data_IF_503111261640
#
_entry.id   IF_503111261640
#
_cell.length_a   1.000
_cell.length_b   1.000
_cell.length_c   1.000
_cell.angle_alpha   90.00
_cell.angle_beta   90.00
_cell.angle_gamma   90.00
#
_symmetry.space_group_name_H-M   'P 1'
#
loop_
_entity.id
_entity.type
_entity.pdbx_description
1 polymer ?
#
# COMPACT_ATOMS: atom_id res chain seq x y z
N UNK A 1 15.02 -9.42 -27.51
CA UNK A 1 13.58 -9.17 -26.75
C UNK A 1 12.99 -7.92 -27.48
N UNK A 2 11.95 -7.81 -27.97
CA UNK A 2 10.98 -6.85 -28.26
C UNK A 2 9.60 -6.78 -27.46
N UNK A 3 9.06 -5.71 -27.20
CA UNK A 3 7.50 -5.89 -26.71
C UNK A 3 6.75 -6.20 -28.17
N UNK A 4 6.11 -7.19 -27.94
CA UNK A 4 4.81 -6.74 -29.17
C UNK A 4 3.68 -6.73 -29.09
N UNK A 5 2.66 -6.99 -27.88
CA UNK A 5 2.27 -6.44 -27.32
C UNK A 5 1.78 -6.50 -25.85
N UNK A 6 0.41 -5.58 -25.46
CA UNK A 6 0.18 -5.25 -23.87
C UNK A 6 -1.36 -5.23 -24.33
N UNK A 7 -1.63 -6.45 -23.57
CA UNK A 7 -3.19 -6.79 -23.34
C UNK A 7 -3.58 -6.08 -21.74
N UNK A 8 -4.67 -6.01 -21.61
CA UNK A 8 -6.13 -5.79 -20.44
C UNK A 8 -6.77 -6.62 -20.28
N UNK A 9 -7.03 -7.12 -18.83
CA UNK A 9 -7.67 -8.29 -18.33
C UNK A 9 -8.62 -7.65 -16.81
N UNK A 10 -9.97 -6.90 -17.45
CA UNK A 10 -10.78 -6.70 -16.53
C UNK A 10 -11.22 -7.85 -15.55
N UNK A 11 -11.04 -8.38 -14.59
CA UNK A 11 -11.71 -9.17 -13.78
C UNK A 11 -12.32 -8.75 -12.61
N UNK A 12 -13.32 -9.14 -12.27
CA UNK A 12 -14.42 -8.72 -11.23
C UNK A 12 -14.33 -9.99 -10.29
N UNK A 13 -14.26 -9.64 -9.04
CA UNK A 13 -13.93 -10.87 -8.12
C UNK A 13 -14.78 -10.44 -6.56
N UNK A 14 -16.06 -9.57 -7.04
CA UNK A 14 -16.84 -9.40 -6.10
C UNK A 14 -16.72 -7.96 -4.79
N UNK A 15 -15.69 -7.58 -4.97
CA UNK A 15 -15.35 -6.35 -4.51
C UNK A 15 -15.03 -4.80 -5.26
N UNK A 16 -14.48 -5.62 -6.53
CA UNK A 16 -14.71 -4.36 -7.45
C UNK A 16 -13.77 -5.44 -8.72
N UNK A 17 -13.41 -4.40 -9.92
CA UNK A 17 -12.84 -4.74 -10.89
C UNK A 17 -11.08 -4.42 -10.95
N UNK A 18 -10.47 -5.72 -11.10
CA UNK A 18 -8.61 -5.86 -10.85
C UNK A 18 -8.34 -6.15 -12.37
N UNK A 19 -7.55 -4.64 -12.85
CA UNK A 19 -6.91 -4.65 -14.55
C UNK A 19 -5.90 -5.18 -13.92
N UNK A 20 -5.84 -6.93 -14.55
CA UNK A 20 -4.46 -7.30 -15.00
C UNK A 20 -3.80 -6.86 -16.03
N UNK A 21 -2.31 -6.68 -16.29
CA UNK A 21 -1.55 -6.08 -17.65
C UNK A 21 -0.95 -7.67 -18.12
N UNK A 22 -1.15 -7.55 -19.16
CA UNK A 22 0.10 -8.91 -19.72
C UNK A 22 0.99 -8.40 -21.02
N UNK A 23 2.07 -7.62 -20.83
CA UNK A 23 2.94 -7.38 -21.75
C UNK A 23 3.90 -9.27 -22.82
N UNK A 24 3.59 -8.73 -24.16
CA UNK A 24 4.16 -9.47 -24.58
C UNK A 24 5.45 -9.51 -25.88
N UNK A 25 6.06 -10.54 -25.62
CA UNK A 25 7.63 -10.82 -26.32
C UNK A 25 7.64 -11.03 -27.66
N UNK A 26 8.49 -11.16 -28.55
CA UNK A 26 8.88 -11.87 -29.23
C UNK A 26 9.70 -13.27 -29.18
N UNK A 27 9.70 -12.92 -28.04
CA UNK A 27 10.73 -14.72 -27.74
C UNK A 27 9.80 -15.70 -26.84
N UNK A 28 8.48 -15.62 -27.18
CA UNK A 28 7.52 -16.10 -26.71
C UNK A 28 7.25 -15.75 -25.08
N UNK A 29 8.11 -15.06 -24.32
CA UNK A 29 7.91 -14.88 -22.83
C UNK A 29 6.89 -13.46 -22.92
N UNK A 30 6.14 -13.74 -21.72
CA UNK A 30 5.29 -12.59 -21.05
C UNK A 30 5.42 -12.40 -19.53
N UNK A 31 4.69 -10.99 -19.37
CA UNK A 31 4.93 -10.85 -17.77
C UNK A 31 3.42 -10.22 -17.48
N UNK A 32 3.03 -10.50 -16.39
CA UNK A 32 1.99 -9.89 -15.53
C UNK A 32 2.39 -9.12 -14.70
N UNK A 33 1.33 -7.79 -15.26
CA UNK A 33 0.70 -7.05 -14.07
C UNK A 33 -0.26 -7.07 -13.67
N UNK A 34 -0.58 -5.72 -12.40
CA UNK A 34 -1.82 -5.46 -11.65
C UNK A 34 -1.80 -4.41 -11.68
N UNK A 35 -2.64 -3.09 -12.40
CA UNK A 35 -2.94 -1.92 -12.08
C UNK A 35 -3.68 -1.71 -10.76
N UNK A 36 -3.51 -0.42 -9.97
CA UNK A 36 -4.47 0.06 -8.52
C UNK A 36 -6.01 -0.27 -9.14
N UNK A 37 -6.49 -0.45 -8.48
CA UNK A 37 -8.39 0.28 -8.44
C UNK A 37 -8.48 1.14 -7.97
N UNK A 38 -8.15 2.49 -9.08
CA UNK A 38 -8.64 4.00 -8.42
C UNK A 38 -10.20 4.23 -8.49
N UNK A 39 -10.79 2.77 -9.05
CA UNK A 39 -12.45 3.81 -8.74
C UNK A 39 -12.87 3.65 -10.61
N UNK A 40 -12.10 4.47 -11.26
CA UNK A 40 -12.71 4.50 -12.53
C UNK A 40 -11.65 3.69 -13.76
N UNK A 41 -11.68 2.36 -13.38
CA UNK A 41 -10.91 1.19 -13.37
C UNK A 41 -10.72 0.85 -15.40
N UNK A 42 -12.22 1.60 -16.40
CA UNK A 42 -11.58 1.74 -17.75
C UNK A 42 -11.09 2.75 -17.74
N UNK A 43 -10.96 3.73 -17.19
CA UNK A 43 -9.69 4.95 -17.35
C UNK A 43 -8.37 4.31 -17.50
N UNK A 44 -8.16 3.40 -16.17
CA UNK A 44 -7.09 2.94 -15.85
C UNK A 44 -6.64 2.11 -17.51
N UNK A 45 -7.49 1.39 -17.75
CA UNK A 45 -7.65 0.14 -18.53
C UNK A 45 -7.07 1.08 -20.11
N UNK A 46 -7.76 1.97 -20.35
CA UNK A 46 -7.51 3.20 -21.72
C UNK A 46 -6.15 3.51 -21.79
N UNK A 47 -5.66 3.90 -20.35
CA UNK A 47 -4.20 4.50 -19.66
C UNK A 47 -2.91 3.52 -20.70
N UNK A 48 -3.77 2.21 -20.34
CA UNK A 48 -2.51 1.49 -20.51
C UNK A 48 -2.76 1.36 -21.97
N UNK A 49 -3.45 0.94 -22.87
CA UNK A 49 -3.63 1.00 -24.25
C UNK A 49 -3.15 2.53 -25.04
N UNK A 50 -3.01 3.31 -24.18
CA UNK A 50 -2.81 4.53 -24.73
C UNK A 50 -0.90 4.40 -24.44
N UNK A 51 -0.37 4.58 -23.24
CA UNK A 51 0.95 3.77 -23.21
C UNK A 51 1.67 3.02 -23.95
N UNK A 52 0.55 2.27 -24.20
CA UNK A 52 1.55 0.57 -25.63
C UNK A 52 1.66 1.25 -26.38
N UNK A 53 1.67 2.28 -27.31
CA UNK A 53 1.85 2.73 -28.07
C UNK A 53 3.44 3.42 -28.45
N UNK A 54 3.45 3.78 -27.38
CA UNK A 54 4.95 3.71 -27.23
C UNK A 54 6.19 2.81 -26.93
N UNK A 55 5.70 1.76 -26.22
CA UNK A 55 6.30 0.24 -26.10
C UNK A 55 6.90 -0.89 -27.28
N UNK A 56 6.08 -0.34 -27.67
CA UNK A 56 5.47 -1.65 -28.85
C UNK A 56 7.37 -1.67 -29.84
N UNK A 57 7.73 -2.66 -29.76
CA UNK A 57 9.41 -2.53 -30.06
C UNK A 57 10.73 -2.63 -29.12
N UNK A 58 10.23 -1.82 -28.08
CA UNK A 58 11.11 -1.33 -27.10
C UNK A 58 11.72 -3.23 -26.52
N UNK A 59 12.78 -2.98 -26.07
CA UNK A 59 13.15 -3.72 -25.18
C UNK A 59 12.77 -4.21 -23.56
N UNK A 60 11.86 -5.07 -23.25
CA UNK A 60 10.63 -4.88 -22.06
C UNK A 60 12.03 -5.00 -20.76
N UNK A 61 13.43 -5.43 -21.06
CA UNK A 61 14.58 -5.43 -19.85
C UNK A 61 14.82 -3.78 -19.24
N UNK A 62 14.94 -2.86 -20.24
CA UNK A 62 15.01 -1.34 -20.14
C UNK A 62 13.88 -0.67 -18.96
N UNK A 63 13.68 -1.44 -18.22
CA UNK A 63 12.47 -1.10 -17.40
C UNK A 63 12.90 0.33 -16.75
N UNK A 64 13.83 0.98 -16.41
CA UNK A 64 13.70 2.59 -15.93
C UNK A 64 13.49 3.15 -17.02
N UNK A 65 14.26 3.18 -18.72
CA UNK A 65 14.01 3.74 -19.62
C UNK A 65 12.16 3.55 -19.81
N UNK A 66 11.71 2.45 -20.13
CA UNK A 66 10.33 2.81 -20.40
C UNK A 66 9.70 3.22 -19.88
N UNK A 67 10.00 3.25 -17.79
CA UNK A 67 9.21 4.02 -17.47
C UNK A 67 9.75 5.96 -17.35
N UNK A 68 10.50 6.05 -17.76
CA UNK A 68 10.70 7.53 -18.08
C UNK A 68 10.21 7.64 -19.55
N UNK A 69 9.80 6.42 -20.27
CA UNK A 69 9.17 7.10 -21.38
C UNK A 69 7.34 7.05 -21.26
N UNK A 70 6.97 6.01 -20.18
CA UNK A 70 5.71 6.39 -19.86
C UNK A 70 5.16 7.68 -19.19
N UNK A 71 5.96 8.16 -17.94
CA UNK A 71 5.87 9.41 -17.18
C UNK A 71 6.49 10.51 -18.07
N UNK A 72 7.32 10.42 -18.64
CA UNK A 72 7.61 11.67 -19.05
C UNK A 72 6.89 12.20 -20.76
N UNK A 73 6.57 10.90 -21.44
CA UNK A 73 5.59 11.24 -22.78
C UNK A 73 4.63 12.14 -22.38
N UNK A 74 3.70 11.69 -21.18
CA UNK A 74 2.72 12.37 -20.64
C UNK A 74 3.11 13.90 -20.34
N UNK A 75 2.31 14.74 -21.08
CA UNK A 75 2.95 16.23 -21.33
C UNK A 75 2.71 16.91 -19.33
N UNK A 76 1.63 15.88 -19.05
CA UNK A 76 0.89 16.51 -17.48
C UNK A 76 1.14 15.34 -17.09
N UNK A 77 2.53 14.76 -16.61
CA UNK A 77 2.61 13.36 -15.92
C UNK A 77 2.23 13.79 -14.49
N UNK A 78 1.71 12.78 -13.67
CA UNK A 78 1.00 12.49 -12.17
C UNK A 78 -0.44 11.96 -12.36
N UNK A 79 -1.20 11.55 -11.07
CA UNK A 79 -2.62 11.73 -10.81
C UNK A 79 -2.26 9.86 -10.28
N UNK A 80 -2.86 9.49 -10.04
CA UNK A 80 -3.69 8.10 -9.86
C UNK A 80 -4.06 7.08 -11.23
N UNK A 81 -4.67 7.20 -12.07
CA UNK A 81 -5.12 6.91 -13.36
C UNK A 81 -3.76 6.69 -13.74
N UNK A 82 -2.71 7.60 -14.41
CA UNK A 82 -1.64 7.06 -15.18
C UNK A 82 -0.84 6.96 -14.51
N UNK A 83 -0.58 6.48 -13.04
CA UNK A 83 0.78 6.13 -12.39
C UNK A 83 0.08 4.52 -11.92
N UNK A 84 -1.43 4.07 -11.52
CA UNK A 84 -1.64 2.98 -11.47
C UNK A 84 -1.20 2.05 -13.02
N UNK A 85 -1.84 3.22 -14.06
CA UNK A 85 -1.48 2.12 -15.50
C UNK A 85 -0.04 2.20 -15.78
N UNK A 86 1.41 2.90 -15.37
CA UNK A 86 2.38 2.85 -15.15
C UNK A 86 3.09 1.47 -14.53
N UNK A 87 2.46 1.68 -12.98
CA UNK A 87 2.50 0.76 -12.30
C UNK A 87 2.25 -1.00 -12.70
N UNK A 88 1.17 -1.06 -13.27
CA UNK A 88 0.66 -2.67 -13.99
C UNK A 88 1.69 -2.75 -15.19
N UNK A 89 2.15 -1.56 -15.84
CA UNK A 89 3.20 -1.88 -16.93
C UNK A 89 4.63 -2.35 -16.60
N UNK A 90 4.55 -1.68 -15.80
CA UNK A 90 6.23 -1.75 -14.83
C UNK A 90 6.28 -2.98 -14.14
N UNK A 91 5.32 -3.51 -13.58
CA UNK A 91 5.32 -4.77 -12.75
C UNK A 91 5.07 -5.76 -13.74
N UNK A 92 4.73 -6.09 -14.72
CA UNK A 92 4.66 -6.94 -15.71
C UNK A 92 6.13 -7.14 -16.69
N UNK A 93 7.10 -5.58 -16.61
CA UNK A 93 8.13 -5.72 -17.12
C UNK A 93 9.33 -5.98 -16.15
N UNK A 94 8.77 -6.31 -14.86
CA UNK A 94 9.63 -7.44 -13.89
C UNK A 94 9.49 -8.62 -14.47
N UNK A 95 8.31 -9.25 -14.20
CA UNK A 95 7.79 -10.62 -14.46
C UNK A 95 8.66 -11.25 -15.82
N UNK A 96 8.64 -10.30 -16.60
CA UNK A 96 9.19 -10.41 -18.01
C UNK A 96 11.11 -10.88 -17.69
N UNK A 97 11.60 -9.80 -16.81
CA UNK A 97 12.96 -9.81 -16.91
C UNK A 97 13.08 -10.88 -15.73
N UNK A 98 12.50 -11.01 -15.26
CA UNK A 98 12.67 -12.17 -13.95
C UNK A 98 12.71 -13.78 -14.60
N UNK A 99 11.71 -13.71 -15.48
CA UNK A 99 11.56 -14.98 -16.41
C UNK A 99 12.79 -14.99 -17.48
N UNK A 100 13.40 -14.45 -18.15
CA UNK A 100 14.01 -14.03 -18.71
C UNK A 100 15.36 -14.53 -18.43
N UNK A 101 15.76 -14.43 -16.92
CA UNK A 101 17.02 -14.87 -16.24
C UNK A 101 16.97 -15.93 -15.65
N UNK A 102 15.45 -16.30 -15.62
CA UNK A 102 14.91 -17.56 -14.78
C UNK A 102 15.50 -17.56 -13.59
N UNK A 103 15.58 -16.13 -12.64
CA UNK A 103 15.47 -16.00 -11.00
C UNK A 103 14.06 -14.94 -10.90
N UNK A 104 14.04 -15.30 -9.28
CA UNK A 104 12.82 -14.23 -8.67
C UNK A 104 12.99 -13.01 -8.94
N UNK A 105 12.53 -12.03 -9.05
CA UNK A 105 11.94 -10.54 -9.14
C UNK A 105 13.38 -10.01 -8.20
N UNK A 106 12.75 -10.75 -7.15
CA UNK A 106 13.85 -10.19 -5.33
C UNK A 106 15.15 -10.49 -5.77
N UNK A 107 15.89 -11.27 -6.30
CA UNK A 107 16.82 -11.24 -6.86
C UNK A 107 17.76 -10.07 -7.64
N UNK A 108 17.11 -10.00 -8.55
CA UNK A 108 17.63 -8.59 -9.46
C UNK A 108 17.05 -6.99 -8.77
N UNK A 109 16.73 -7.51 -7.28
CA UNK A 109 16.68 -5.90 -6.39
C UNK A 109 17.45 -6.01 -5.55
N UNK A 110 18.61 -6.77 -5.78
CA UNK A 110 19.52 -7.06 -4.35
C UNK A 110 19.56 -8.22 -3.56
N UNK A 111 18.71 -8.98 -3.72
CA UNK A 111 18.43 -10.32 -2.92
C UNK A 111 17.69 -10.31 -1.78
N UNK A 112 17.96 -11.28 -0.77
CA UNK A 112 17.07 -10.95 0.03
C UNK A 112 17.63 -10.27 1.42
N UNK A 113 17.35 -9.63 2.40
CA UNK A 113 17.32 -8.81 3.36
C UNK A 113 16.76 -9.90 4.52
N UNK A 114 16.05 -10.47 4.63
CA UNK A 114 15.76 -11.39 5.47
C UNK A 114 14.78 -13.33 4.71
N UNK A 115 14.57 -13.79 5.28
CA UNK A 115 13.50 -14.89 5.27
C UNK A 115 12.54 -15.27 5.48
N UNK A 116 11.65 -13.85 6.24
CA UNK A 116 10.39 -13.90 6.69
C UNK A 116 10.12 -12.35 6.37
N UNK A 117 8.74 -12.59 6.25
CA UNK A 117 8.10 -11.37 6.06
C UNK A 117 6.86 -10.99 7.12
N UNK A 118 7.09 -10.75 8.12
CA UNK A 118 6.40 -10.43 9.33
C UNK A 118 4.93 -9.55 8.29
N UNK A 119 3.61 -9.66 8.68
CA UNK A 119 2.24 -8.91 7.90
C UNK A 119 1.05 -8.50 9.08
N UNK A 120 0.53 -7.95 8.72
CA UNK A 120 -0.87 -7.79 9.67
C UNK A 120 -1.56 -8.02 9.24
N UNK A 121 -2.80 -8.17 10.10
CA UNK A 121 -4.65 -8.63 9.35
C UNK A 121 -5.04 -7.19 9.71
N UNK A 122 -5.79 -6.19 8.73
CA UNK A 122 -7.12 -5.78 9.11
C UNK A 122 -8.43 -6.65 10.14
N UNK A 123 -8.57 -5.75 11.08
CA UNK A 123 -9.77 -6.18 11.86
C UNK A 123 -11.14 -5.02 11.89
N UNK A 124 -11.87 -5.76 12.30
CA UNK A 124 -13.68 -4.85 12.38
C UNK A 124 -13.97 -5.41 13.38
N UNK A 125 -15.42 -4.26 13.33
CA UNK A 125 -16.47 -5.29 14.26
C UNK A 125 -17.75 -3.99 14.57
N UNK A 126 -18.90 -3.72 14.86
CA UNK A 126 -19.85 -3.05 14.91
C UNK A 126 -19.71 -2.79 16.12
N UNK A 127 -19.16 -2.95 17.10
CA UNK A 127 -19.25 -2.99 18.97
C UNK A 127 -17.17 -3.32 19.06
N UNK A 128 -17.24 -2.76 20.24
CA UNK A 128 -15.78 -3.23 20.61
C UNK A 128 -15.44 -4.70 20.86
N UNK A 129 -16.56 -5.33 21.74
CA UNK A 129 -16.54 -6.72 21.15
C UNK A 129 -16.48 -7.71 20.24
N UNK A 130 -16.76 -6.81 18.99
CA UNK A 130 -16.90 -7.27 17.73
C UNK A 130 -15.17 -7.18 17.40
N UNK A 131 -14.76 -5.82 17.56
CA UNK A 131 -13.46 -5.94 17.46
C UNK A 131 -12.37 -6.25 17.60
N UNK A 132 -12.76 -6.97 19.40
CA UNK A 132 -11.93 -7.88 20.24
C UNK A 132 -11.97 -9.51 19.66
N UNK A 133 -13.04 -10.02 19.28
CA UNK A 133 -13.41 -11.16 19.06
C UNK A 133 -12.60 -11.39 17.90
N UNK A 134 -12.43 -10.44 16.47
CA UNK A 134 -11.61 -10.58 15.39
C UNK A 134 -10.42 -10.48 15.56
N UNK A 135 -10.08 -9.90 16.80
CA UNK A 135 -8.61 -9.73 16.87
C UNK A 135 -8.06 -10.64 17.07
N UNK A 136 -8.90 -11.54 18.74
CA UNK A 136 -8.31 -13.02 18.48
C UNK A 136 -8.43 -14.05 17.44
N UNK A 137 -9.40 -14.09 16.52
CA UNK A 137 -9.35 -14.83 15.39
C UNK A 137 -8.52 -14.65 14.92
N UNK A 138 -7.32 -13.03 14.72
CA UNK A 138 -6.15 -12.97 13.77
C UNK A 138 -5.13 -13.47 14.58
N UNK A 139 -5.23 -13.69 15.89
CA UNK A 139 -4.25 -14.21 16.46
C UNK A 139 -4.03 -15.85 16.70
N UNK A 140 -5.04 -16.48 16.55
CA UNK A 140 -5.42 -17.47 16.54
C UNK A 140 -4.70 -18.22 14.77
N UNK A 141 -4.94 -17.40 14.16
CA UNK A 141 -4.33 -17.71 13.20
C UNK A 141 -2.82 -17.26 12.39
N UNK A 142 -2.24 -16.74 13.82
CA UNK A 142 -0.85 -16.59 13.88
C UNK A 142 0.07 -15.28 13.25
N UNK A 143 -1.20 -14.29 13.37
CA UNK A 143 -0.90 -12.92 13.39
C UNK A 143 -0.50 -12.50 14.50
N UNK A 144 0.69 -11.50 14.47
CA UNK A 144 1.38 -10.79 15.62
C UNK A 144 0.84 -9.17 15.61
N UNK A 145 0.40 -9.07 14.75
CA UNK A 145 0.04 -7.54 14.65
C UNK A 145 -1.23 -7.58 14.28
N UNK A 146 -2.14 -6.57 14.62
CA UNK A 146 -3.47 -6.08 13.85
C UNK A 146 -3.57 -4.53 13.15
N UNK A 147 -4.73 -4.05 12.64
CA UNK A 147 -4.69 -2.65 11.75
C UNK A 147 -6.28 -2.41 11.87
N UNK A 148 -7.04 -1.70 12.56
CA UNK A 148 -7.86 -1.48 12.86
C UNK A 148 -8.71 0.12 12.43
N UNK A 149 -9.77 0.54 11.94
CA UNK A 149 -10.40 1.54 12.28
C UNK A 149 -10.72 1.87 13.72
N UNK A 150 -9.76 3.00 14.46
CA UNK A 150 -10.25 3.19 16.04
C UNK A 150 -12.14 3.51 16.22
N UNK A 151 -12.35 4.63 14.45
CA UNK A 151 -13.80 5.34 15.26
C UNK A 151 -14.99 4.63 14.98
N UNK A 152 -16.32 4.46 15.48
CA UNK A 152 -17.62 4.11 15.25
C UNK A 152 -17.62 4.07 13.48
N UNK A 153 -18.62 3.26 12.98
CA UNK A 153 -18.88 3.32 12.13
C UNK A 153 -20.23 4.82 11.41
N UNK A 154 -20.59 4.71 12.66
CA UNK A 154 -21.68 6.03 12.77
C UNK A 154 -21.35 7.66 13.14
N UNK A 155 -19.54 7.57 13.07
CA UNK A 155 -18.37 8.95 13.62
C UNK A 155 -19.38 10.11 13.20
N UNK A 156 -19.83 10.37 11.98
CA UNK A 156 -20.34 11.37 11.52
C UNK A 156 -21.79 11.93 11.91
N UNK A 157 -22.26 10.92 12.60
CA UNK A 157 -23.62 11.39 12.80
C UNK A 157 -23.92 11.18 14.57
N UNK A 158 -22.71 10.87 15.37
CA UNK A 158 -22.84 11.37 16.88
C UNK A 158 -22.13 12.58 17.01
N UNK A 159 -22.15 12.99 18.48
CA UNK A 159 -21.49 14.17 19.19
C UNK A 159 -20.08 13.32 19.46
N UNK A 160 -18.54 14.41 18.43
CA UNK A 160 -17.77 14.38 19.06
C UNK A 160 -17.29 13.63 20.10
N UNK A 161 -17.56 14.30 21.29
CA UNK A 161 -17.12 13.37 22.66
C UNK A 161 -17.63 11.69 23.23
N UNK A 162 -18.78 11.79 21.71
CA UNK A 162 -19.22 9.81 21.98
C UNK A 162 -18.06 9.52 20.74
N UNK A 163 -17.31 10.23 19.84
CA UNK A 163 -16.79 9.31 19.29
C UNK A 163 -15.41 9.36 19.61
N UNK A 164 -14.86 10.14 20.70
CA UNK A 164 -13.60 9.96 21.25
C UNK A 164 -13.70 8.49 21.87
N UNK A 165 -15.03 8.76 23.19
CA UNK A 165 -15.24 7.44 23.79
C UNK A 165 -15.24 5.78 23.63
N UNK A 166 -16.03 6.14 22.43
CA UNK A 166 -16.02 4.94 21.55
C UNK A 166 -15.08 4.40 21.37
N UNK A 167 -14.36 5.61 20.45
CA UNK A 167 -12.90 5.12 19.84
C UNK A 167 -11.62 4.35 20.92
N UNK A 168 -11.90 4.89 22.32
CA UNK A 168 -10.88 4.61 23.15
C UNK A 168 -11.10 3.23 23.65
N UNK A 169 -12.60 3.01 23.89
CA UNK A 169 -12.99 1.54 24.09
C UNK A 169 -12.96 0.63 23.21
N UNK A 170 -12.80 0.93 21.66
CA UNK A 170 -12.87 -0.43 20.51
C UNK A 170 -11.30 -0.57 20.71
N UNK A 171 -10.34 0.58 20.78
CA UNK A 171 -9.10 0.10 21.20
C UNK A 171 -8.62 -0.81 22.40
N UNK A 172 -9.28 -0.11 23.10
CA UNK A 172 -9.06 -0.87 24.82
C UNK A 172 -9.17 -2.21 25.06
N UNK A 173 -10.32 -2.83 24.10
CA UNK A 173 -11.15 -4.17 24.37
C UNK A 173 -10.09 -5.15 23.31
N UNK A 174 -9.82 -4.40 22.30
CA UNK A 174 -8.78 -5.06 21.06
C UNK A 174 -7.58 -5.35 21.96
N UNK A 175 -6.49 -4.37 22.90
CA UNK A 175 -5.37 -4.47 23.73
C UNK A 175 -5.95 -5.79 24.41
N UNK A 176 -7.23 -5.52 25.73
CA UNK A 176 -7.23 -6.48 26.82
C UNK A 176 -7.37 -7.91 25.68
N UNK A 177 -7.98 -7.76 25.15
CA UNK A 177 -8.45 -9.42 24.32
C UNK A 177 -7.33 -10.10 23.53
N UNK A 178 -5.97 -9.16 22.65
CA UNK A 178 -4.78 -10.30 22.32
C UNK A 178 -3.65 -9.45 22.91
N UNK A 179 -3.54 -8.96 24.77
CA UNK A 179 -2.45 -8.98 25.49
C UNK A 179 -1.28 -7.76 24.64
N UNK A 180 -0.04 -7.70 25.27
CA UNK A 180 0.48 -6.95 24.71
C UNK A 180 1.54 -7.28 23.73
N UNK A 181 1.84 -8.70 23.79
CA UNK A 181 2.93 -8.81 22.80
C UNK A 181 1.87 -9.05 21.21
N UNK A 182 1.42 -8.27 21.06
CA UNK A 182 0.32 -8.39 19.64
C UNK A 182 -0.08 -7.08 19.35
N UNK A 183 0.92 -6.67 17.92
CA UNK A 183 0.94 -4.96 18.20
C UNK A 183 -0.66 -4.43 17.56
N UNK A 184 -1.17 -3.31 17.21
CA UNK A 184 -2.00 -3.08 16.80
C UNK A 184 -1.81 -1.14 16.11
N UNK A 185 -1.94 -1.69 14.78
CA UNK A 185 -2.01 -0.31 14.03
C UNK A 185 -3.87 0.28 14.26
N UNK A 186 -3.14 1.65 14.12
CA UNK A 186 -4.65 2.68 14.20
C UNK A 186 -4.74 3.19 12.80
N UNK A 187 -6.12 2.61 11.86
CA UNK A 187 -6.41 3.24 10.44
C UNK A 187 -7.33 4.08 10.47
N UNK A 188 -7.67 5.76 10.62
CA UNK A 188 -8.53 6.18 10.15
C UNK A 188 -9.26 6.76 8.72
N UNK A 189 -8.10 5.66 8.02
CA UNK A 189 -8.85 5.57 6.77
C UNK A 189 -8.73 7.96 6.02
N UNK A 190 -7.85 8.69 6.48
CA UNK A 190 -8.38 10.17 5.90
C UNK A 190 -9.53 10.47 6.47
N UNK A 191 -10.44 9.98 7.08
CA UNK A 191 -11.88 10.04 7.52
C UNK A 191 -11.82 11.98 8.23
N UNK A 192 -10.69 12.08 9.22
CA UNK A 192 -10.30 13.00 10.09
C UNK A 192 -10.06 14.35 9.44
N UNK A 193 -10.67 15.36 9.14
CA UNK A 193 -10.29 16.90 8.32
C UNK A 193 -9.63 17.42 9.14
N UNK A 194 -9.97 17.78 10.41
CA UNK A 194 -8.88 18.77 11.43
C UNK A 194 -8.13 17.81 12.10
N UNK A 195 -6.89 18.48 12.05
CA UNK A 195 -5.66 18.75 12.82
C UNK A 195 -6.20 17.86 14.07
N UNK A 196 -6.79 18.94 15.02
CA UNK A 196 -7.20 18.77 16.37
C UNK A 196 -7.76 17.74 16.91
N UNK A 197 -8.82 17.19 15.59
CA UNK A 197 -9.41 16.23 15.93
C UNK A 197 -8.79 14.81 15.82
N UNK A 198 -8.11 14.73 14.89
CA UNK A 198 -6.95 14.06 14.41
C UNK A 198 -5.91 13.33 15.83
N UNK A 199 -5.55 14.86 16.41
CA UNK A 199 -4.85 14.41 17.69
C UNK A 199 -5.46 13.83 18.89
N UNK A 200 -7.26 14.60 19.18
CA UNK A 200 -8.01 14.11 20.35
C UNK A 200 -7.77 12.40 20.01
N UNK A 201 -8.27 11.99 18.54
CA UNK A 201 -8.17 10.81 18.77
C UNK A 201 -7.11 10.14 18.97
N UNK A 202 -6.12 10.36 18.33
CA UNK A 202 -4.83 9.85 18.83
C UNK A 202 -4.67 9.52 20.53
N UNK A 203 -4.53 10.90 21.39
CA UNK A 203 -4.67 11.25 22.51
C UNK A 203 -5.55 9.70 23.19
N UNK A 204 -6.39 9.38 23.10
CA UNK A 204 -7.76 8.59 23.62
C UNK A 204 -7.36 7.35 23.40
N UNK A 205 -6.28 6.96 22.58
CA UNK A 205 -5.79 5.88 21.98
C UNK A 205 -4.64 5.75 22.56
N UNK A 206 -3.92 6.26 23.10
CA UNK A 206 -2.50 6.63 23.04
C UNK A 206 -1.90 5.47 24.42
N UNK A 207 -2.65 4.81 25.23
CA UNK A 207 -2.75 4.70 26.29
C UNK A 207 -2.54 3.24 26.22
N UNK A 208 -3.28 2.76 24.74
CA UNK A 208 -2.69 1.08 24.58
C UNK A 208 -2.19 0.99 23.52
N UNK A 209 -1.03 1.88 23.57
CA UNK A 209 0.33 1.87 22.44
C UNK A 209 0.58 1.40 21.07
N UNK A 210 -0.49 1.82 20.30
CA UNK A 210 -0.23 1.70 19.46
C UNK A 210 0.81 1.58 18.18
N UNK A 211 1.09 0.66 17.37
CA UNK A 211 2.07 1.14 16.40
C UNK A 211 2.70 1.52 15.74
N UNK A 212 1.52 2.27 15.11
CA UNK A 212 1.70 3.23 14.15
C UNK A 212 -0.21 3.77 13.72
N UNK A 213 -0.12 5.22 13.65
CA UNK A 213 -1.27 5.94 13.12
C UNK A 213 -1.32 6.27 11.54
N UNK A 214 -2.15 5.37 10.99
CA UNK A 214 -2.17 5.42 9.50
C UNK A 214 -2.93 6.35 9.14
N UNK A 215 -2.66 7.32 7.78
CA UNK A 215 -3.93 8.15 7.53
C UNK A 215 -4.37 9.02 8.56
N UNK A 216 -3.46 9.37 9.13
CA UNK A 216 -4.06 10.21 10.34
C UNK A 216 -5.15 11.41 9.52
N UNK A 217 -4.45 12.07 8.71
CA UNK A 217 -5.12 13.57 7.65
C UNK A 217 -5.17 13.08 6.82
N UNK A 218 -6.00 14.07 5.64
CA UNK A 218 -5.36 13.60 4.44
C UNK A 218 -4.44 14.08 3.96
N UNK A 219 -3.81 13.18 2.96
CA UNK A 219 -2.38 13.77 2.38
C UNK A 219 -2.29 14.85 1.44
N UNK A 220 -3.06 15.44 1.35
CA UNK A 220 -2.92 16.58 0.82
C UNK A 220 -2.36 17.99 0.95
N UNK A 221 -2.10 17.85 2.33
CA UNK A 221 -1.18 19.01 3.36
C UNK A 221 -0.12 18.62 4.02
N UNK A 222 0.64 18.15 3.71
CA UNK A 222 2.00 17.47 4.41
C UNK A 222 2.40 18.18 5.67
N UNK A 223 2.22 19.62 5.60
CA UNK A 223 2.35 20.88 7.05
C UNK A 223 1.32 20.34 7.93
N UNK A 224 0.39 20.36 7.66
CA UNK A 224 -0.73 19.53 8.88
C UNK A 224 -0.27 18.38 8.88
N UNK A 225 -0.27 17.63 8.60
CA UNK A 225 0.59 16.45 8.96
C UNK A 225 1.95 16.47 9.82
N UNK A 226 2.64 16.51 9.29
CA UNK A 226 3.89 17.79 10.29
C UNK A 226 3.70 17.96 11.35
N UNK A 227 2.82 19.02 11.29
CA UNK A 227 2.38 19.90 13.07
C UNK A 227 1.35 18.48 13.69
N UNK A 228 1.23 17.48 13.23
CA UNK A 228 0.50 16.51 13.68
C UNK A 228 1.05 15.82 14.34
N UNK A 229 2.01 15.58 13.60
CA UNK A 229 3.14 14.53 14.35
C UNK A 229 4.14 15.27 15.42
N UNK A 230 4.60 15.94 15.18
CA UNK A 230 5.12 17.05 16.48
C UNK A 230 4.93 16.71 17.81
N UNK A 231 2.85 16.64 17.74
CA UNK A 231 2.26 16.64 18.75
C UNK A 231 1.68 15.16 19.03
N UNK A 232 1.76 13.95 18.68
CA UNK A 232 1.06 12.81 18.43
C UNK A 232 1.40 11.98 19.34
N UNK A 233 2.88 12.04 19.27
CA UNK A 233 3.70 10.90 19.99
C UNK A 233 3.11 9.42 20.26
N UNK A 234 2.88 9.13 18.78
CA UNK A 234 2.52 7.57 17.77
C UNK A 234 3.27 7.59 16.64
N UNK A 235 3.94 7.23 16.43
CA UNK A 235 4.46 7.12 15.11
C UNK A 235 3.64 7.29 14.26
N UNK A 236 3.55 8.31 12.85
CA UNK A 236 2.51 8.30 12.27
C UNK A 236 3.12 7.36 10.50
N UNK A 237 2.07 6.60 10.03
CA UNK A 237 2.02 5.67 8.83
C UNK A 237 1.62 6.71 7.62
N UNK A 238 1.95 6.68 6.75
CA UNK A 238 1.24 7.39 5.46
C UNK A 238 1.96 6.91 3.99
N UNK A 239 0.90 7.30 2.90
CA UNK A 239 1.38 7.61 1.67
C UNK A 239 0.43 6.27 0.48
N UNK A 240 -0.21 5.88 0.73
CA UNK A 240 -1.10 4.51 0.20
C UNK A 240 -1.39 6.00 -1.59
N UNK A 241 -1.88 6.81 -0.81
CA UNK A 241 -2.63 8.13 -1.92
C UNK A 241 -1.34 8.78 -2.30
N UNK A 242 -0.22 8.66 -1.89
CA UNK A 242 0.93 9.40 -2.71
C UNK A 242 1.78 8.60 -3.75
N UNK A 243 2.13 9.11 -5.12
CA UNK A 243 2.52 8.78 -6.28
C UNK A 243 3.96 9.05 -6.26
N UNK A 244 4.82 8.29 -6.60
CA UNK A 244 6.15 8.38 -7.02
C UNK A 244 7.26 8.62 -6.41
N UNK A 245 8.72 8.87 -6.50
CA UNK A 245 9.58 9.04 -5.35
C UNK A 245 9.34 10.82 -4.93
N UNK A 246 8.43 11.85 -6.14
CA UNK A 246 8.56 13.23 -6.29
C UNK A 246 7.83 13.73 -5.31
N UNK A 247 6.55 12.73 -5.15
CA UNK A 247 5.81 13.58 -3.82
C UNK A 247 5.94 12.22 -2.50
N UNK A 248 6.68 11.45 -2.50
CA UNK A 248 7.26 11.02 -1.27
C UNK A 248 8.78 11.71 -0.83
N UNK A 249 9.55 12.17 -2.30
CA UNK A 249 10.11 13.41 -1.21
C UNK A 249 9.89 14.31 -0.66
N UNK A 250 8.85 14.93 -1.05
CA UNK A 250 8.27 15.90 0.00
C UNK A 250 7.45 16.43 1.15
N UNK A 251 6.76 14.60 1.23
CA UNK A 251 6.56 14.24 2.31
C UNK A 251 7.75 13.50 3.36
N UNK A 252 8.83 13.18 2.95
CA UNK A 252 9.74 12.81 3.87
C UNK A 252 10.21 14.12 3.91
N UNK A 253 10.69 15.31 3.06
CA UNK A 253 11.45 17.01 3.72
C UNK A 253 10.30 17.64 4.96
N UNK A 254 8.91 16.97 4.63
CA UNK A 254 7.99 17.63 5.73
C UNK A 254 8.44 17.56 6.88
N UNK A 255 8.99 16.38 7.46
CA UNK A 255 8.81 15.47 8.10
C UNK A 255 7.35 14.96 8.98
N UNK A 256 6.93 14.69 8.00
CA UNK A 256 4.85 14.31 8.23
C UNK A 256 4.98 13.09 8.40
N UNK A 257 5.84 11.95 8.43
CA UNK A 257 5.71 10.58 8.57
C UNK A 257 7.04 10.02 9.30
N UNK A 258 6.87 8.65 10.29
CA UNK A 258 8.24 7.95 9.88
C UNK A 258 8.17 6.81 9.52
N UNK A 259 6.81 6.13 8.98
CA UNK A 259 6.78 4.91 8.20
C UNK A 259 6.28 5.45 6.70
N UNK A 260 6.47 4.95 5.52
CA UNK A 260 5.83 4.96 4.24
C UNK A 260 5.43 3.61 4.20
N UNK A 261 3.83 4.14 3.43
CA UNK A 261 3.25 2.82 3.06
C UNK A 261 2.85 2.99 1.25
N UNK A 262 3.82 3.21 0.70
CA UNK A 262 3.64 3.37 -1.05
C UNK A 262 3.08 1.84 -1.27
N UNK A 263 1.69 2.29 -2.36
CA UNK A 263 1.17 0.93 -3.02
C UNK A 263 1.87 0.95 -4.22
N UNK A 264 2.19 -0.58 -3.97
CA UNK A 264 3.41 -1.19 -5.58
C UNK A 264 2.36 -0.84 -6.41
N UNK A 265 1.01 -1.52 -6.59
CA UNK A 265 0.30 -1.09 -7.52
C UNK A 265 0.12 0.35 -8.24
N UNK A 266 0.58 1.08 -7.72
CA UNK A 266 -0.50 3.07 -7.58
C UNK A 266 1.24 3.96 -7.75
N UNK A 267 1.98 3.24 -6.87
CA UNK A 267 2.90 4.35 -6.46
C UNK A 267 3.96 4.77 -8.26
N UNK A 268 3.93 4.16 -8.92
CA UNK A 268 5.30 3.50 -10.33
C UNK A 268 5.68 2.69 -10.32
N UNK A 269 5.06 1.78 -9.22
CA UNK A 269 5.70 0.57 -9.66
C UNK A 269 7.01 -0.05 -8.30
N UNK A 270 7.09 -1.17 -9.01
CA UNK A 270 8.63 -1.46 -7.78
C UNK A 270 9.42 -0.95 -7.96
N UNK A 271 10.29 -0.30 -9.17
CA UNK A 271 11.99 -0.21 -9.20
C UNK A 271 11.05 1.64 -8.01
N UNK A 272 10.28 2.30 -8.44
CA UNK A 272 10.08 3.54 -7.72
C UNK A 272 9.78 3.45 -6.41
N UNK A 273 8.99 2.28 -6.09
CA UNK A 273 8.86 1.73 -4.92
C UNK A 273 10.51 1.04 -4.04
N UNK A 274 11.48 0.94 -4.46
CA UNK A 274 12.40 0.89 -4.21
C UNK A 274 13.32 2.29 -4.03
N UNK A 275 13.26 3.11 -4.77
CA UNK A 275 13.91 4.62 -4.80
C UNK A 275 13.34 4.99 -3.72
N UNK A 276 11.96 5.00 -3.42
CA UNK A 276 11.32 5.77 -2.16
C UNK A 276 11.76 5.32 -0.63
N UNK A 277 11.95 3.71 -1.47
CA UNK A 277 12.65 2.99 0.22
C UNK A 277 14.12 3.40 0.83
N UNK A 278 15.05 3.51 -0.48
CA UNK A 278 16.09 3.77 -0.01
C UNK A 278 16.28 5.57 0.40
N UNK A 279 15.41 6.67 -0.52
CA UNK A 279 15.08 7.69 0.28
C UNK A 279 14.74 7.32 1.85
N UNK A 280 13.80 6.75 2.26
CA UNK A 280 13.64 6.53 3.74
C UNK A 280 14.74 6.28 4.19
N UNK A 281 15.22 5.14 4.44
CA UNK A 281 16.04 4.80 4.55
C UNK A 281 17.44 5.68 5.14
N UNK A 282 17.73 6.49 4.28
CA UNK A 282 18.99 7.95 3.97
C UNK A 282 18.16 9.09 4.93
N UNK A 283 16.98 8.90 6.12
CA UNK A 283 15.93 9.73 6.50
C UNK A 283 15.98 8.84 8.00
N UNK A 284 15.91 7.80 8.12
CA UNK A 284 15.54 7.22 9.61
C UNK A 284 14.29 6.59 8.96
N UNK A 285 13.86 5.88 8.47
CA UNK A 285 12.06 5.71 8.14
C UNK A 285 11.95 4.60 7.53
N UNK A 286 11.28 3.64 8.37
CA UNK A 286 10.75 2.78 7.61
C UNK A 286 9.44 2.32 6.53
N UNK A 287 9.28 1.29 6.15
CA UNK A 287 8.47 0.82 4.70
C UNK A 287 7.57 -0.22 5.74
N UNK A 288 6.46 0.70 5.45
CA UNK A 288 4.82 -0.55 5.65
C UNK A 288 3.84 -0.71 4.00
N UNK A 289 4.29 -1.63 3.14
CA UNK A 289 3.62 -0.85 1.94
C UNK A 289 1.93 -1.31 2.07
N UNK A 290 1.00 -0.28 1.56
CA UNK A 290 -0.27 -0.83 1.45
C UNK A 290 -0.34 -2.10 0.41
N UNK A 291 -0.95 -2.78 1.19
CA UNK A 291 -1.28 -4.38 0.11
C UNK A 291 -2.75 -4.76 0.35
N UNK A 292 -3.94 -3.95 0.30
CA UNK A 292 -5.24 -3.91 0.31
C UNK A 292 -5.77 -5.12 -0.60
N UNK A 293 -5.07 -5.36 -2.25
CA UNK A 293 -5.64 -5.35 -3.07
C UNK A 293 -5.73 -7.07 -3.19
N UNK A 294 -5.33 -8.28 -3.73
CA UNK A 294 -4.89 -9.31 -3.37
C UNK A 294 -3.48 -10.29 -3.96
N UNK A 295 -3.95 -11.56 -4.70
CA UNK A 295 -2.63 -12.32 -4.03
C UNK A 295 -1.61 -12.46 -5.11
N UNK A 296 -1.85 -11.58 -5.88
CA UNK A 296 -0.79 -11.14 -7.23
C UNK A 296 -0.63 -9.86 -6.33
N UNK A 297 -0.78 -8.56 -5.94
CA UNK A 297 -0.17 -7.69 -5.72
C UNK A 297 0.94 -8.33 -3.67
N UNK A 298 0.27 -9.00 -3.03
CA UNK A 298 0.61 -9.45 -2.11
C UNK A 298 1.96 -10.43 -2.54
N UNK A 299 2.27 -11.15 -3.52
CA UNK A 299 3.30 -11.41 -4.10
C UNK A 299 4.32 -10.38 -4.52
N UNK A 300 4.11 -9.64 -5.40
CA UNK A 300 4.70 -8.31 -5.43
C UNK A 300 5.49 -7.48 -4.18
N UNK A 301 4.43 -7.03 -3.15
CA UNK A 301 4.93 -6.79 -2.28
C UNK A 301 5.90 -7.53 -1.47
N UNK A 302 5.77 -9.01 -1.69
CA UNK A 302 6.77 -10.27 -1.38
C UNK A 302 8.07 -9.85 -1.95
N UNK A 303 8.00 -9.97 -2.91
CA UNK A 303 9.55 -9.32 -3.59
C UNK A 303 10.09 -8.07 -3.13
N UNK A 304 9.58 -7.04 -3.06
CA UNK A 304 9.67 -5.66 -2.60
C UNK A 304 10.15 -6.13 -1.04
N UNK A 305 9.44 -6.40 0.12
CA UNK A 305 9.83 -6.45 1.42
C UNK A 305 11.42 -7.54 2.00
N UNK A 306 11.08 -8.42 0.81
CA UNK A 306 12.16 -9.50 1.40
C UNK A 306 13.64 -9.20 1.11
N UNK A 307 13.33 -7.99 0.31
CA UNK A 307 14.93 -6.99 -0.99
C UNK A 307 14.72 -5.93 -0.35
N UNK A 308 14.11 -5.23 0.72
CA UNK A 308 14.22 -3.97 1.36
C UNK A 308 14.99 -3.91 2.60
N UNK A 309 16.03 -2.96 2.59
CA UNK A 309 16.35 -3.22 4.50
C UNK A 309 15.60 -2.39 5.61
N UNK A 310 15.15 -1.53 5.04
CA UNK A 310 14.44 -0.54 6.31
C UNK A 310 12.81 -1.08 6.28
N UNK A 311 12.80 -2.74 5.74
CA UNK A 311 11.11 -2.72 6.30
C UNK A 311 10.78 -3.35 7.27
N UNK A 312 9.34 -2.92 7.75
CA UNK A 312 8.96 -2.91 9.12
C UNK A 312 8.02 -3.79 9.22
N UNK A 313 6.89 -4.11 8.26
CA UNK A 313 5.81 -4.93 8.41
C UNK A 313 4.86 -4.47 6.53
N UNK A 314 4.12 -5.59 6.85
CA UNK A 314 3.41 -5.69 5.68
C UNK A 314 1.71 -5.67 5.58
N UNK A 315 0.53 -4.87 5.21
CA UNK A 315 -0.60 -5.17 5.04
C UNK A 315 -0.43 -6.47 4.66
N UNK A 316 -1.41 -7.44 4.81
CA UNK A 316 -2.21 -8.81 4.44
C UNK A 316 -3.38 -8.50 4.31
N UNK A 317 -4.25 -8.71 3.20
CA UNK A 317 -5.52 -9.51 3.57
C UNK A 317 -5.94 -10.36 2.60
N UNK A 318 -6.10 -11.48 3.78
CA UNK A 318 -6.16 -12.92 3.95
C UNK A 318 -8.09 -13.03 4.00
N UNK A 319 -8.39 -13.17 2.60
CA UNK A 319 -9.70 -13.53 2.25
C UNK A 319 -9.86 -14.86 1.93
N UNK A 320 -9.85 -15.94 3.27
CA UNK A 320 -9.59 -16.86 3.21
C UNK A 320 -11.30 -17.89 2.44
N UNK A 321 -12.08 -17.47 2.68
CA UNK A 321 -13.46 -17.84 2.18
C UNK A 321 -14.59 -17.08 0.80
N UNK A 322 -13.33 -16.09 0.36
CA UNK A 322 -13.76 -15.65 -0.69
C UNK A 322 -12.99 -15.83 -2.04
N UNK A 323 -13.73 -15.30 -3.00
CA UNK A 323 -13.00 -15.69 -4.56
C UNK A 323 -11.48 -15.62 -4.74
N UNK A 324 -11.21 -14.29 -4.46
CA UNK A 324 -9.39 -13.95 -4.66
C UNK A 324 -8.70 -15.97 -3.89
N UNK A 325 -8.97 -16.60 -3.00
CA UNK A 325 -8.32 -17.63 -2.61
C UNK A 325 -8.23 -18.43 -3.89
N UNK A 326 -9.06 -18.45 -5.04
CA UNK A 326 -8.79 -19.28 -6.21
C UNK A 326 -8.01 -18.55 -7.54
N UNK A 327 -7.53 -17.49 -7.04
CA UNK A 327 -6.31 -16.54 -7.55
C UNK A 327 -5.24 -16.79 -7.63
#
# INVERSE_FOLDING_TARGET
MKITDILTYGVNIGDGNHIFVKVITDEHLYGIGEAYRVGPDLAVEQTVHYLKEWLIGEDPTRIEHLWRIMYNGSRFPGGSMLNAAISGIELALWDVKGKAHGVPVYQLLGGRCRDRIRVYRGIGGGTPQDCANDAKLAVSQGFTAVKMNPMPGDNASIPWGRVLRESAKRVEAVRMAVGDEVDIALDPHAEIFETVRSLEVAEVCKPYRPLFYEEALRPENFQAMASLHEKIGIPIATGEMNYTKYEFRNLIASRAADILQPDLLLCGGLMEAKKIAAMAEAHCLTMAPHNPMGPYSTAVCGHFCISTPNFLILEYRLDLDGPMRNL
#
